data_IF_163426205054
#
_entry.id   IF_163426205054
#
_cell.length_a   1.000
_cell.length_b   1.000
_cell.length_c   1.000
_cell.angle_alpha   90.00
_cell.angle_beta   90.00
_cell.angle_gamma   90.00
#
_symmetry.space_group_name_H-M   'P 1'
#
loop_
_entity.id
_entity.type
_entity.pdbx_description
1 polymer ?
#
# COMPACT_ATOMS: atom_id res chain seq x y z
N UNK A 1 -23.66 -4.34 -0.71
CA UNK A 1 -22.26 -3.99 -0.82
C UNK A 1 -21.97 -4.20 0.45
N UNK A 2 -20.90 -5.03 0.77
CA UNK A 2 -20.59 -4.79 2.20
C UNK A 2 -20.35 -4.06 2.57
N UNK A 3 -20.27 -3.45 4.02
CA UNK A 3 -20.13 -2.74 4.96
C UNK A 3 -18.82 -2.49 4.64
N UNK A 4 -18.03 -1.34 4.34
CA UNK A 4 -17.03 -1.09 4.33
C UNK A 4 -16.35 -0.08 5.84
N UNK A 5 -15.64 -1.07 6.40
CA UNK A 5 -15.29 -0.20 7.56
C UNK A 5 -14.86 1.27 7.25
N UNK A 6 -15.11 2.47 8.44
CA UNK A 6 -14.56 3.95 7.83
C UNK A 6 -13.18 3.87 7.85
N UNK A 7 -12.57 4.51 6.64
CA UNK A 7 -11.21 5.06 6.06
C UNK A 7 -10.62 6.32 7.11
N UNK A 8 -9.60 5.82 8.63
CA UNK A 8 -9.18 7.41 8.97
C UNK A 8 -7.86 7.69 8.30
N UNK A 9 -7.30 6.88 7.12
CA UNK A 9 -6.38 7.81 7.20
C UNK A 9 -6.18 7.49 5.50
N UNK A 10 -5.21 7.79 5.13
CA UNK A 10 -4.40 7.29 3.87
C UNK A 10 -2.40 7.47 3.85
N UNK A 11 -2.17 6.03 3.96
CA UNK A 11 -0.98 5.73 3.79
C UNK A 11 -0.43 6.03 2.58
N UNK A 12 0.82 6.29 2.56
CA UNK A 12 1.50 6.41 1.26
C UNK A 12 2.55 5.81 1.45
N UNK A 13 2.87 4.41 0.35
CA UNK A 13 4.07 3.82 0.30
C UNK A 13 4.97 3.58 -0.41
N UNK A 14 6.18 3.99 -0.52
CA UNK A 14 7.03 3.68 -1.75
C UNK A 14 7.91 2.36 -1.89
N UNK A 15 7.85 1.61 -2.18
CA UNK A 15 8.06 0.03 -3.01
C UNK A 15 8.90 0.24 -3.79
N UNK A 16 10.08 -0.55 -3.34
CA UNK A 16 11.14 -1.08 -4.49
C UNK A 16 10.94 -2.06 -5.76
N UNK A 17 10.83 -1.62 -6.87
CA UNK A 17 10.16 -2.51 -8.14
C UNK A 17 10.23 -3.83 -7.83
N UNK A 18 11.38 -4.41 -7.68
CA UNK A 18 11.56 -6.28 -6.98
C UNK A 18 10.72 -6.42 -6.23
N UNK A 19 9.80 -5.48 -5.48
CA UNK A 19 9.37 -6.20 -4.44
C UNK A 19 7.32 -5.86 -4.13
N UNK A 20 7.57 -5.48 -5.27
CA UNK A 20 6.22 -4.54 -5.75
C UNK A 20 4.92 -6.03 -5.95
N UNK A 21 5.49 -7.24 -6.54
CA UNK A 21 4.10 -8.27 -6.78
C UNK A 21 4.30 -8.56 -4.96
N UNK A 22 5.27 -8.82 -4.36
CA UNK A 22 5.15 -9.43 -3.37
C UNK A 22 3.97 -9.04 -2.11
N UNK A 23 4.74 -7.61 -2.20
CA UNK A 23 4.10 -6.09 -1.10
C UNK A 23 2.16 -6.40 -1.44
N UNK A 24 1.95 -6.21 -3.09
CA UNK A 24 0.40 -6.44 -3.33
C UNK A 24 0.04 -7.18 -3.53
N UNK A 25 0.40 -8.62 -3.23
CA UNK A 25 -0.32 -9.58 -2.90
C UNK A 25 -0.83 -9.68 -1.55
N UNK A 26 0.09 -10.00 -0.61
CA UNK A 26 0.10 -9.55 0.67
C UNK A 26 -0.31 -8.58 1.49
N UNK A 27 -0.39 -7.32 0.84
CA UNK A 27 -1.96 -5.90 1.38
C UNK A 27 -2.88 -6.87 0.78
N UNK A 28 -3.29 -7.51 -0.26
CA UNK A 28 -4.56 -7.83 -1.27
C UNK A 28 -4.94 -8.62 0.14
N UNK A 29 -4.49 -9.69 0.95
CA UNK A 29 -4.91 -10.50 1.35
C UNK A 29 -5.93 -9.41 2.83
N UNK A 30 -5.39 -8.33 3.53
CA UNK A 30 -5.69 -7.64 4.50
C UNK A 30 -6.97 -6.66 3.92
N UNK A 31 -8.22 -6.91 4.86
CA UNK A 31 -8.85 -5.69 4.45
C UNK A 31 -9.01 -3.92 4.48
N UNK A 32 -8.15 -3.78 3.40
CA UNK A 32 -7.44 -2.20 3.14
C UNK A 32 -7.16 -2.53 1.91
N UNK A 33 -7.83 -1.04 1.56
CA UNK A 33 -8.18 -0.87 -0.22
C UNK A 33 -6.85 -0.38 -0.34
N UNK A 34 -5.89 -1.05 -1.51
CA UNK A 34 -5.00 -0.75 -2.11
C UNK A 34 -5.13 0.00 -3.66
N UNK A 35 -4.25 0.95 -3.80
CA UNK A 35 -4.08 1.18 -4.87
C UNK A 35 -2.66 1.63 -5.81
N UNK A 36 -2.05 0.85 -6.77
CA UNK A 36 -0.49 0.63 -7.28
C UNK A 36 -0.87 1.75 -8.22
N UNK A 37 0.42 2.64 -8.00
CA UNK A 37 0.62 3.72 -9.33
C UNK A 37 2.40 2.92 -9.37
N UNK A 38 2.63 3.19 -11.03
CA UNK A 38 3.72 3.31 -11.48
C UNK A 38 4.81 4.47 -11.09
N UNK A 39 5.73 4.61 -10.26
CA UNK A 39 6.36 5.70 -10.33
C UNK A 39 7.91 5.77 -10.33
N UNK A 40 8.63 6.66 -10.63
CA UNK A 40 9.79 6.53 -10.41
C UNK A 40 10.52 8.01 -9.60
N UNK A 41 11.51 6.91 -9.01
CA UNK A 41 12.51 7.82 -7.65
C UNK A 41 13.13 9.04 -8.69
N UNK A 42 13.03 10.39 -7.98
CA UNK A 42 13.20 11.54 -8.71
C UNK A 42 14.95 11.97 -8.29
N UNK A 43 15.54 11.22 -7.50
CA UNK A 43 17.27 11.02 -7.34
C UNK A 43 17.84 10.41 -7.96
N UNK A 44 17.52 9.22 -8.05
CA UNK A 44 18.37 8.07 -8.84
C UNK A 44 17.72 7.55 -10.33
N UNK A 45 16.42 8.32 -10.70
CA UNK A 45 15.90 8.07 -11.83
C UNK A 45 15.27 6.40 -12.00
N UNK A 46 15.14 5.67 -10.71
CA UNK A 46 14.79 4.48 -10.91
C UNK A 46 13.13 4.30 -10.56
N UNK A 47 13.00 2.77 -11.56
CA UNK A 47 11.78 2.70 -11.23
C UNK A 47 11.30 2.20 -9.87
N UNK A 48 10.04 2.44 -9.08
CA UNK A 48 9.55 2.13 -8.19
C UNK A 48 8.07 2.31 -8.26
N UNK A 49 7.39 1.50 -7.08
CA UNK A 49 5.98 1.75 -7.06
C UNK A 49 5.57 2.78 -5.99
N UNK A 50 5.27 3.40 -5.78
CA UNK A 50 3.85 4.37 -4.57
C UNK A 50 2.78 3.61 -4.75
N UNK A 51 2.46 2.74 -3.42
CA UNK A 51 1.00 2.00 -2.64
C UNK A 51 0.35 3.33 -2.00
N UNK A 52 -0.82 3.60 -2.93
CA UNK A 52 -1.99 4.44 -1.93
C UNK A 52 -2.68 3.15 -1.01
N UNK A 53 -2.47 3.26 -0.02
CA UNK A 53 -3.05 2.60 1.03
C UNK A 53 -4.68 3.15 2.03
N UNK A 54 -5.52 2.82 1.74
CA UNK A 54 -6.80 3.28 2.72
C UNK A 54 -6.97 2.52 4.01
N UNK A 55 -6.42 3.34 5.09
CA UNK A 55 -6.55 2.83 6.52
C UNK A 55 -8.03 2.96 7.17
N UNK A 56 -8.20 1.32 7.49
CA UNK A 56 -9.70 1.33 8.85
C UNK A 56 -9.10 1.01 10.00
N UNK A 57 -9.71 1.50 11.06
CA UNK A 57 -8.96 1.23 12.42
C UNK A 57 -8.99 -0.30 12.59
N UNK A 58 -7.09 -0.23 13.03
CA UNK A 58 -6.72 -1.53 13.54
C UNK A 58 -5.69 -2.16 12.71
N UNK A 59 -5.49 -1.49 11.18
CA UNK A 59 -5.32 -1.78 10.20
C UNK A 59 -4.01 -0.74 10.07
N UNK A 60 -3.64 -0.06 10.73
CA UNK A 60 -2.25 0.54 10.63
C UNK A 60 -1.01 -0.26 10.92
N UNK A 61 -0.95 -0.33 12.13
CA UNK A 61 -0.04 -1.62 12.91
C UNK A 61 0.70 -3.10 12.06
N UNK A 62 -0.73 -3.28 11.15
CA UNK A 62 -0.79 -4.65 10.16
C UNK A 62 0.11 -4.70 9.01
N UNK A 63 -0.49 -3.02 8.30
CA UNK A 63 0.14 -2.63 6.85
C UNK A 63 1.57 -2.50 7.20
N UNK A 64 1.58 -1.72 8.64
CA UNK A 64 3.37 -1.46 8.69
C UNK A 64 4.39 -2.66 8.89
N UNK A 65 3.66 -3.82 9.90
CA UNK A 65 4.33 -5.05 9.91
C UNK A 65 4.89 -5.58 8.54
N UNK A 66 3.63 -5.12 7.53
CA UNK A 66 3.95 -6.52 6.36
C UNK A 66 4.80 -5.67 5.44
N UNK A 67 4.98 -4.07 5.42
CA UNK A 67 5.93 -3.64 4.29
C UNK A 67 7.17 -3.31 4.83
#
# INVERSE_FOLDING_TARGET
MPERLPIHALMTAVVQEQDVDLVTRALGQLPAPVVHLASMGGFLGRRNATLLIGLPDGMEEKVMKLL
#
